data_IF_722942861238
#
_entry.id   IF_722942861238
#
_cell.length_a   1.000
_cell.length_b   1.000
_cell.length_c   1.000
_cell.angle_alpha   90.00
_cell.angle_beta   90.00
_cell.angle_gamma   90.00
#
_symmetry.space_group_name_H-M   'P 1'
#
loop_
_entity.id
_entity.type
_entity.pdbx_description
1 polymer ?
#
# COMPACT_ATOMS: atom_id res chain seq x y z
N UNK A 1 3.87 -15.19 -9.72
CA UNK A 1 3.93 -16.66 -8.47
C UNK A 1 2.75 -15.97 -8.10
N UNK A 2 1.77 -17.02 -7.82
CA UNK A 2 0.65 -17.41 -6.62
C UNK A 2 1.37 -18.14 -5.65
N UNK A 3 1.19 -17.46 -4.29
CA UNK A 3 1.37 -18.42 -3.45
C UNK A 3 0.90 -17.78 -1.54
N UNK A 4 0.70 -18.10 -1.04
CA UNK A 4 0.96 -18.25 0.52
C UNK A 4 2.49 -17.27 1.09
N UNK A 5 3.53 -18.45 0.86
CA UNK A 5 4.65 -18.21 1.25
C UNK A 5 5.30 -17.20 -0.14
N UNK A 6 5.24 -15.96 0.54
CA UNK A 6 5.62 -15.13 -0.38
C UNK A 6 7.09 -15.26 -0.49
N UNK A 7 7.94 -15.17 0.47
CA UNK A 7 9.32 -15.77 0.43
C UNK A 7 10.09 -16.87 -0.48
N UNK A 8 9.32 -17.98 -0.40
CA UNK A 8 9.42 -19.08 -1.25
C UNK A 8 8.90 -18.60 -3.04
N UNK A 9 8.00 -17.79 -3.27
CA UNK A 9 7.68 -17.29 -4.48
C UNK A 9 8.21 -16.37 -4.75
N UNK A 10 9.29 -15.26 -3.99
CA UNK A 10 10.12 -14.24 -4.78
C UNK A 10 11.12 -15.03 -4.99
N UNK A 11 11.41 -16.18 -3.86
CA UNK A 11 13.12 -17.12 -4.52
C UNK A 11 13.05 -17.59 -5.45
N UNK A 12 11.27 -18.18 -6.07
CA UNK A 12 11.54 -19.05 -7.52
C UNK A 12 11.27 -18.27 -8.53
N UNK A 13 10.96 -17.06 -8.20
CA UNK A 13 10.78 -16.09 -9.23
C UNK A 13 12.39 -14.75 -9.87
N UNK A 14 13.27 -15.21 -9.17
CA UNK A 14 14.49 -14.80 -8.84
C UNK A 14 15.44 -16.07 -9.61
N UNK A 15 15.31 -17.09 -9.21
CA UNK A 15 15.89 -17.95 -9.41
C UNK A 15 15.27 -19.13 -10.71
N UNK A 16 13.94 -18.95 -11.21
CA UNK A 16 13.76 -20.11 -12.16
C UNK A 16 13.79 -18.88 -12.85
N UNK A 17 13.14 -17.50 -12.94
CA UNK A 17 12.51 -16.68 -14.14
C UNK A 17 13.75 -15.60 -14.33
N UNK A 18 14.76 -15.35 -13.36
CA UNK A 18 15.89 -14.23 -13.36
C UNK A 18 15.04 -12.79 -13.25
N UNK A 19 14.02 -12.69 -12.87
CA UNK A 19 13.25 -11.27 -11.98
C UNK A 19 14.19 -10.61 -10.97
N UNK A 20 14.40 -9.39 -11.81
CA UNK A 20 14.97 -8.18 -10.34
C UNK A 20 14.18 -7.38 -9.80
N UNK A 21 13.12 -7.18 -10.21
CA UNK A 21 12.01 -6.03 -9.50
C UNK A 21 10.59 -7.18 -9.66
N UNK A 22 9.92 -7.03 -7.90
CA UNK A 22 8.74 -7.83 -7.90
C UNK A 22 7.88 -6.81 -7.28
N UNK A 23 6.47 -6.85 -7.55
CA UNK A 23 5.55 -6.26 -7.41
C UNK A 23 4.66 -6.69 -6.54
N UNK A 24 4.52 -6.29 -5.00
CA UNK A 24 3.50 -7.24 -4.45
C UNK A 24 2.06 -6.77 -3.76
N UNK A 25 1.23 -7.47 -5.05
CA UNK A 25 -0.18 -6.46 -4.28
C UNK A 25 -0.19 -6.87 -2.94
N UNK A 26 -0.93 -6.23 -2.27
CA UNK A 26 -1.19 -6.47 -0.56
C UNK A 26 -0.15 -7.00 -0.08
N UNK A 27 1.27 -6.40 -0.64
CA UNK A 27 2.56 -6.66 0.08
C UNK A 27 2.89 -6.20 1.92
N UNK A 28 2.16 -5.56 2.17
CA UNK A 28 2.39 -4.28 3.41
C UNK A 28 2.75 -4.76 4.27
N UNK A 29 1.76 -6.28 4.45
CA UNK A 29 1.91 -6.79 5.89
C UNK A 29 2.78 -8.13 5.79
N UNK A 30 3.77 -7.81 5.39
CA UNK A 30 4.12 -9.33 4.65
C UNK A 30 5.53 -9.32 5.64
N UNK A 31 5.76 -9.80 7.12
CA UNK A 31 7.47 -9.53 7.73
C UNK A 31 7.91 -10.73 7.56
N UNK A 32 8.02 -11.57 6.14
CA UNK A 32 8.64 -12.60 5.40
C UNK A 32 9.59 -12.15 4.61
N UNK A 33 9.62 -11.24 3.95
CA UNK A 33 10.37 -10.07 2.71
C UNK A 33 10.73 -8.56 3.32
N UNK A 34 11.99 -8.48 2.75
CA UNK A 34 12.36 -7.57 3.06
C UNK A 34 11.59 -6.51 1.63
N UNK A 35 11.18 -5.45 2.11
CA UNK A 35 10.34 -4.49 0.88
C UNK A 35 11.35 -3.25 1.27
N UNK A 36 11.96 -2.74 0.23
CA UNK A 36 12.84 -1.86 -0.23
C UNK A 36 12.14 -1.08 -0.24
N UNK A 37 10.41 -0.74 -0.89
CA UNK A 37 10.15 0.43 -0.95
C UNK A 37 8.30 0.21 -0.84
N UNK A 38 7.80 0.62 0.04
CA UNK A 38 6.45 -0.05 0.10
C UNK A 38 5.35 1.68 -0.15
N UNK A 39 4.70 1.35 -0.95
CA UNK A 39 3.55 2.30 -1.72
C UNK A 39 2.47 1.63 -1.55
N UNK A 40 1.70 2.56 -0.18
CA UNK A 40 0.51 2.27 0.30
C UNK A 40 -0.49 3.50 -0.25
N UNK A 41 -1.58 2.69 -0.48
CA UNK A 41 -2.75 3.37 -1.26
C UNK A 41 -3.83 3.53 -0.47
N UNK A 42 -4.40 4.58 -0.31
CA UNK A 42 -6.23 5.02 0.24
C UNK A 42 -6.94 5.82 -0.66
N UNK A 43 -7.98 5.69 -0.89
CA UNK A 43 -9.07 5.99 -1.46
C UNK A 43 -9.51 7.44 -0.56
N UNK A 44 -9.58 8.16 -1.73
CA UNK A 44 -9.68 9.86 -1.44
C UNK A 44 -11.21 9.84 -0.56
N UNK A 45 -12.13 9.33 -1.15
CA UNK A 45 -13.70 9.43 -1.00
C UNK A 45 -13.50 8.30 0.37
N UNK A 46 -13.29 6.81 0.60
CA UNK A 46 -13.36 6.05 1.72
C UNK A 46 -12.00 6.56 2.76
N UNK A 47 -11.35 6.67 2.46
CA UNK A 47 -10.60 7.05 3.58
C UNK A 47 -10.06 6.20 4.77
N UNK A 48 -10.24 6.27 5.52
CA UNK A 48 -9.76 4.88 6.94
C UNK A 48 -10.99 4.51 7.31
N UNK A 49 -12.45 4.78 6.65
CA UNK A 49 -13.47 4.51 7.28
C UNK A 49 -13.90 5.38 8.93
N UNK A 50 -13.91 4.72 9.42
CA UNK A 50 -14.21 4.89 11.15
C UNK A 50 -12.95 4.82 12.44
N UNK A 51 -11.79 4.39 11.84
CA UNK A 51 -10.13 4.96 12.43
C UNK A 51 -9.92 3.94 12.95
N UNK A 52 -10.96 2.40 13.40
CA UNK A 52 -10.59 1.88 14.35
C UNK A 52 -9.85 0.33 13.92
N UNK A 53 -8.98 -0.49 14.47
CA UNK A 53 -8.65 -1.59 14.01
C UNK A 53 -9.88 -3.10 14.11
N UNK A 54 -9.09 -3.53 13.70
CA UNK A 54 -10.36 -5.02 13.51
C UNK A 54 -9.81 -5.41 14.81
N UNK A 55 -11.17 -5.81 15.47
CA UNK A 55 -12.68 -5.93 14.38
C UNK A 55 -13.46 -4.89 14.99
N UNK A 56 -12.75 -3.71 15.23
CA UNK A 56 -13.72 -2.42 15.47
C UNK A 56 -13.83 -1.47 14.41
N UNK A 57 -13.12 -1.46 13.46
CA UNK A 57 -13.18 -0.69 12.20
C UNK A 57 -11.61 -1.70 11.09
N UNK A 58 -12.17 -0.93 10.26
CA UNK A 58 -11.05 -1.86 8.58
C UNK A 58 -9.95 -1.41 8.89
N UNK A 59 -9.33 -1.36 9.76
CA UNK A 59 -8.03 -1.17 9.54
C UNK A 59 -7.35 -2.43 10.41
N UNK A 60 -5.87 -2.94 9.78
CA UNK A 60 -5.73 -4.40 10.17
C UNK A 60 -4.53 -3.28 11.11
N UNK A 61 -3.99 -2.50 11.60
CA UNK A 61 -3.26 -1.46 12.24
C UNK A 61 -3.43 0.24 12.57
N UNK A 62 -2.82 0.64 13.84
CA UNK A 62 -2.99 1.86 13.72
C UNK A 62 -2.14 2.71 12.38
N UNK A 63 -2.52 4.05 11.99
CA UNK A 63 -2.55 4.67 10.85
C UNK A 63 -0.76 5.05 11.56
N UNK A 64 -0.67 5.50 12.61
CA UNK A 64 0.95 6.33 12.94
C UNK A 64 1.48 4.87 13.00
N UNK A 65 1.12 3.37 13.29
CA UNK A 65 1.99 2.51 13.11
C UNK A 65 2.94 1.97 11.71
N UNK A 66 1.45 2.11 10.99
CA UNK A 66 1.85 1.42 9.46
C UNK A 66 2.56 2.63 8.24
N UNK A 67 2.21 3.97 8.90
CA UNK A 67 3.54 4.99 8.31
C UNK A 67 5.00 5.26 8.64
N UNK A 68 5.10 4.18 9.68
CA UNK A 68 6.24 3.81 10.33
C UNK A 68 6.95 3.34 8.86
N UNK A 69 6.35 1.90 8.44
CA UNK A 69 7.13 0.95 7.55
C UNK A 69 6.73 1.96 6.16
N UNK A 70 5.78 2.75 5.80
CA UNK A 70 5.43 3.30 4.57
C UNK A 70 6.70 3.88 3.67
N UNK A 71 6.64 3.97 2.70
CA UNK A 71 7.57 4.78 2.32
C UNK A 71 7.19 5.98 1.30
N UNK A 72 5.98 5.93 0.53
CA UNK A 72 5.15 6.79 0.02
C UNK A 72 3.61 6.21 0.34
N UNK A 73 2.34 8.10 0.03
CA UNK A 73 1.25 7.59 -0.05
C UNK A 73 0.64 7.63 -1.22
N UNK A 74 0.02 6.62 -1.57
CA UNK A 74 -0.79 7.11 -3.17
C UNK A 74 -2.26 7.31 -2.46
N UNK A 75 -2.48 8.49 -2.94
CA UNK A 75 -4.33 8.78 -2.56
C UNK A 75 -4.67 8.27 -3.85
N UNK A 76 -6.16 7.67 -3.86
CA UNK A 76 -6.79 7.44 -5.24
C UNK A 76 -8.03 8.15 -5.32
N UNK A 77 -8.07 8.76 -6.61
CA UNK A 77 -9.38 9.61 -6.97
C UNK A 77 -9.63 10.60 -6.26
N UNK A 78 -10.92 11.35 -6.06
CA UNK A 78 -10.89 12.76 -5.83
C UNK A 78 -11.77 12.91 -4.19
N UNK A 79 -11.81 13.54 -3.24
CA UNK A 79 -12.60 13.31 -1.78
C UNK A 79 -11.07 14.41 -0.85
N UNK A 80 -12.32 14.59 0.14
CA UNK A 80 -11.29 14.73 1.43
C UNK A 80 -11.37 13.91 2.36
N UNK A 81 -11.70 12.59 2.16
CA UNK A 81 -11.56 11.90 3.66
C UNK A 81 -10.57 11.03 3.80
N UNK A 82 -9.90 11.24 2.67
CA UNK A 82 -8.20 10.88 3.11
C UNK A 82 -7.10 12.06 3.58
N UNK A 83 -7.77 13.39 3.84
CA UNK A 83 -6.92 14.32 4.15
C UNK A 83 -6.37 14.16 5.41
N UNK A 84 -6.72 13.65 6.45
CA UNK A 84 -6.37 13.73 7.24
C UNK A 84 -4.98 12.32 7.23
N UNK A 85 -5.02 11.39 6.56
CA UNK A 85 -3.99 10.44 6.57
C UNK A 85 -2.87 10.92 5.74
N UNK A 86 -2.84 11.72 4.56
CA UNK A 86 -2.30 12.44 3.61
C UNK A 86 -1.52 13.92 4.68
N UNK A 87 -2.13 14.61 5.88
CA UNK A 87 -1.62 14.96 6.33
C UNK A 87 -0.33 14.70 7.46
N UNK A 88 -0.82 13.14 8.09
CA UNK A 88 -0.07 12.50 8.89
C UNK A 88 0.94 11.89 8.18
N UNK A 89 0.46 11.27 6.91
CA UNK A 89 2.05 10.92 5.74
C UNK A 89 3.23 12.02 5.25
N UNK A 90 2.51 13.34 5.09
CA UNK A 90 3.30 14.89 5.09
C UNK A 90 4.20 15.10 6.38
N UNK A 91 3.54 15.06 7.40
CA UNK A 91 4.53 15.53 8.19
C UNK A 91 5.27 14.08 9.03
N UNK A 92 5.19 12.82 8.65
CA UNK A 92 6.17 12.41 8.98
C UNK A 92 7.50 11.99 7.84
N UNK A 93 6.90 13.30 6.87
CA UNK A 93 7.94 12.93 5.43
C UNK A 93 7.67 12.44 4.35
N UNK A 94 6.18 11.53 4.27
CA UNK A 94 6.21 10.44 3.09
C UNK A 94 5.97 11.54 1.88
N UNK A 95 6.30 11.08 0.90
CA UNK A 95 5.93 11.67 -0.40
C UNK A 95 4.95 11.21 -0.43
N UNK A 96 3.31 12.40 -1.52
CA UNK A 96 2.45 12.07 -1.94
C UNK A 96 2.33 12.18 -3.03
N UNK A 97 1.60 11.26 -3.42
CA UNK A 97 0.88 10.56 -4.97
C UNK A 97 -0.02 10.89 -5.11
N UNK A 98 -0.92 11.15 -6.20
CA UNK A 98 -2.40 11.26 -6.58
C UNK A 98 -2.26 10.68 -8.04
N UNK A 99 -3.51 9.59 -8.16
CA UNK A 99 -3.87 9.11 -9.07
C UNK A 99 -5.42 8.97 -9.26
N UNK A 100 -5.93 8.60 -10.55
CA UNK A 100 -7.41 8.70 -11.17
C UNK A 100 -7.38 7.50 -12.04
N UNK A 101 -8.40 7.25 -11.74
CA UNK A 101 -8.07 5.80 -13.14
C UNK A 101 -9.41 6.58 -13.89
N UNK A 102 -8.84 6.36 -15.17
CA UNK A 102 -9.47 6.46 -16.46
C UNK A 102 -9.94 5.59 -17.56
N UNK A 103 -11.01 5.09 -17.60
CA UNK A 103 -11.40 4.34 -18.20
C UNK A 103 -10.00 4.77 -19.92
N UNK A 104 -9.61 3.12 -20.23
CA UNK A 104 -8.72 3.35 -21.45
C UNK A 104 -9.61 3.24 -22.68
N UNK A 105 -9.33 3.95 -23.19
CA UNK A 105 -10.12 3.91 -24.72
C UNK A 105 -9.78 2.30 -25.31
N UNK A 106 -11.17 1.64 -25.59
CA UNK A 106 -11.10 0.78 -26.43
C UNK A 106 -10.76 0.34 -27.91
N UNK A 107 -8.90 0.28 -27.48
CA UNK A 107 -8.22 0.24 -28.66
C UNK A 107 -8.43 -0.89 -29.50
#
# INVERSE_FOLDING_TARGET
AVTANRAAGAKLLIEGHGCDFLIMDDGFQSARIHIDYALVVIDARFGVGNGRVIPGGPLRAKIVDQLVFTSGLLKMGEGAAADAVVRQAARAGRPIFLAHVEPADPS
#
